data_IF_140927357743
#
_entry.id   IF_140927357743
#
_cell.length_a   1.000
_cell.length_b   1.000
_cell.length_c   1.000
_cell.angle_alpha   90.00
_cell.angle_beta   90.00
_cell.angle_gamma   90.00
#
_symmetry.space_group_name_H-M   'P 1'
#
loop_
_entity.id
_entity.type
_entity.pdbx_description
1 polymer ?
#
# COMPACT_ATOMS: atom_id res chain seq x y z
N UNK A 1 -20.80 -47.90 20.46
CA UNK A 1 -21.84 -46.93 20.00
C UNK A 1 -22.07 -45.40 21.04
N UNK A 2 -21.84 -44.72 20.43
CA UNK A 2 -22.33 -43.97 19.34
C UNK A 2 -21.58 -42.61 18.74
N UNK A 3 -21.26 -42.55 17.98
CA UNK A 3 -20.78 -41.46 17.27
C UNK A 3 -21.32 -39.91 17.77
N UNK A 4 -20.44 -39.54 18.44
CA UNK A 4 -20.28 -37.38 18.03
C UNK A 4 -19.39 -37.16 16.92
N UNK A 5 -20.22 -37.36 16.10
CA UNK A 5 -20.00 -36.72 14.31
C UNK A 5 -20.97 -35.69 14.57
N UNK A 6 -21.02 -35.11 15.19
CA UNK A 6 -22.27 -33.44 14.60
C UNK A 6 -21.04 -32.41 13.77
N UNK A 7 -21.67 -32.81 12.39
CA UNK A 7 -21.38 -32.67 11.21
C UNK A 7 -21.56 -31.14 11.41
N UNK A 8 -20.92 -30.32 11.69
CA UNK A 8 -20.71 -28.46 11.29
C UNK A 8 -20.71 -28.56 10.26
N UNK A 9 -22.26 -28.00 9.61
CA UNK A 9 -22.68 -27.67 8.18
C UNK A 9 -22.12 -26.57 7.78
N UNK A 10 -21.12 -26.77 6.78
CA UNK A 10 -20.55 -25.84 6.50
C UNK A 10 -20.93 -24.69 5.85
N UNK A 11 -21.92 -23.88 6.10
CA UNK A 11 -22.93 -22.93 5.81
C UNK A 11 -21.89 -22.45 4.11
N UNK A 12 -22.71 -22.32 3.05
CA UNK A 12 -22.62 -21.80 1.58
C UNK A 12 -21.45 -20.68 1.53
N UNK A 13 -21.18 -19.74 2.43
CA UNK A 13 -19.97 -19.25 2.68
C UNK A 13 -18.62 -19.97 2.63
N UNK A 14 -18.71 -20.92 3.11
CA UNK A 14 -17.36 -21.96 3.54
C UNK A 14 -17.18 -22.79 2.60
N UNK A 15 -18.33 -23.29 1.95
CA UNK A 15 -18.15 -23.86 0.55
C UNK A 15 -17.27 -23.11 -0.94
N UNK A 16 -17.33 -22.16 -0.35
CA UNK A 16 -16.85 -20.90 -1.55
C UNK A 16 -15.36 -21.14 -1.66
N UNK A 17 -14.69 -21.45 0.28
CA UNK A 17 -13.30 -21.53 0.34
C UNK A 17 -12.67 -22.45 0.26
N UNK A 18 -13.66 -24.04 -0.22
CA UNK A 18 -13.10 -24.96 -0.46
C UNK A 18 -12.74 -25.15 -1.77
N UNK A 19 -13.62 -24.20 -3.18
CA UNK A 19 -12.51 -24.26 -3.94
C UNK A 19 -11.18 -23.77 -4.33
N UNK A 20 -10.76 -24.56 -4.46
CA UNK A 20 -9.02 -24.34 -4.86
C UNK A 20 -9.13 -22.66 -6.19
N UNK A 21 -9.41 -21.79 -5.54
CA UNK A 21 -9.13 -20.73 -6.55
C UNK A 21 -7.76 -20.90 -7.51
N UNK A 22 -7.84 -20.69 -8.24
CA UNK A 22 -6.38 -20.64 -9.31
C UNK A 22 -5.39 -20.17 -8.43
N UNK A 23 -4.25 -20.42 -8.52
CA UNK A 23 -3.22 -19.77 -7.55
C UNK A 23 -2.69 -18.19 -8.42
N UNK A 24 -2.85 -17.17 -7.57
CA UNK A 24 -2.68 -15.78 -8.08
C UNK A 24 -1.36 -15.66 -9.22
N UNK A 25 -0.56 -16.44 -8.72
CA UNK A 25 0.54 -16.33 -9.44
C UNK A 25 0.92 -17.91 -9.91
N UNK A 26 1.36 -17.84 -11.25
CA UNK A 26 1.78 -19.30 -11.74
C UNK A 26 3.50 -18.95 -12.67
N UNK A 27 3.80 -19.51 -12.81
CA UNK A 27 5.36 -19.54 -13.72
C UNK A 27 6.29 -19.31 -12.62
N UNK A 28 7.10 -18.59 -13.79
CA UNK A 28 8.25 -18.24 -12.63
C UNK A 28 8.13 -17.16 -11.95
N UNK A 29 7.03 -16.49 -12.02
CA UNK A 29 6.30 -15.13 -11.30
C UNK A 29 6.08 -15.72 -9.29
N UNK A 30 5.48 -17.22 -9.69
CA UNK A 30 4.89 -17.86 -8.20
C UNK A 30 6.57 -18.17 -7.91
N UNK A 31 7.23 -19.04 -8.43
CA UNK A 31 8.76 -19.55 -7.93
C UNK A 31 9.20 -18.47 -7.27
N UNK A 32 9.61 -17.05 -7.96
CA UNK A 32 10.17 -15.84 -7.52
C UNK A 32 9.40 -15.36 -6.07
N UNK A 33 8.43 -15.17 -6.00
CA UNK A 33 7.46 -15.03 -4.96
C UNK A 33 7.70 -16.17 -3.76
N UNK A 34 8.25 -17.35 -3.72
CA UNK A 34 8.36 -18.41 -2.78
C UNK A 34 9.75 -18.45 -2.90
N UNK A 35 10.19 -17.68 -3.38
CA UNK A 35 11.87 -17.76 -3.36
C UNK A 35 11.55 -16.52 -2.38
N UNK A 36 11.37 -15.59 -2.33
CA UNK A 36 11.45 -14.15 -1.67
C UNK A 36 10.65 -14.39 -0.63
N UNK A 37 9.49 -15.18 -0.33
CA UNK A 37 8.90 -15.57 0.69
C UNK A 37 9.64 -16.62 1.92
N UNK A 38 10.34 -17.16 1.02
CA UNK A 38 11.35 -18.06 2.33
C UNK A 38 12.78 -16.95 2.94
N UNK A 39 12.91 -16.05 1.91
CA UNK A 39 14.09 -15.71 2.29
C UNK A 39 13.61 -14.74 3.57
N UNK A 40 12.13 -13.59 3.63
CA UNK A 40 11.65 -13.29 4.81
C UNK A 40 11.39 -13.72 5.41
N UNK A 41 10.79 -14.91 5.62
CA UNK A 41 10.89 -15.99 6.52
C UNK A 41 11.89 -16.42 7.10
N UNK A 42 13.00 -16.56 6.76
CA UNK A 42 14.35 -17.16 7.33
C UNK A 42 14.88 -15.76 8.04
N UNK A 43 14.89 -14.36 7.39
CA UNK A 43 15.53 -13.41 8.19
C UNK A 43 14.29 -13.39 9.56
N UNK A 44 13.54 -12.94 9.51
CA UNK A 44 12.26 -13.25 10.44
C UNK A 44 12.53 -13.99 11.57
N UNK A 45 12.89 -15.54 11.50
CA UNK A 45 13.04 -16.87 12.32
C UNK A 45 14.31 -15.86 13.04
N UNK A 46 15.40 -15.67 12.19
CA UNK A 46 16.62 -15.03 12.67
C UNK A 46 16.36 -14.10 14.05
N UNK A 47 15.10 -13.67 14.04
CA UNK A 47 14.96 -12.49 14.72
C UNK A 47 15.39 -10.81 14.43
N UNK A 48 15.33 -11.43 12.80
CA UNK A 48 16.13 -10.47 11.84
C UNK A 48 15.02 -9.61 11.27
N UNK A 49 14.70 -7.85 11.39
CA UNK A 49 14.00 -7.13 10.54
C UNK A 49 14.55 -7.49 9.13
N UNK A 50 14.02 -7.20 8.13
CA UNK A 50 13.81 -7.29 6.66
C UNK A 50 12.82 -6.16 6.32
N UNK A 51 13.69 -5.63 5.10
CA UNK A 51 12.38 -4.32 4.65
C UNK A 51 12.41 -4.97 2.96
N UNK A 52 11.08 -5.05 2.86
CA UNK A 52 11.12 -5.77 1.07
C UNK A 52 10.40 -4.71 0.34
N UNK A 53 10.65 -4.02 -0.51
CA UNK A 53 10.26 -2.72 -1.54
C UNK A 53 9.92 -3.48 -2.77
N UNK A 54 8.56 -3.38 -3.32
CA UNK A 54 8.06 -3.70 -3.87
C UNK A 54 7.63 -2.62 -5.70
N UNK A 55 8.49 -3.01 -6.55
CA UNK A 55 8.33 -1.87 -7.97
C UNK A 55 7.85 -2.27 -8.90
N UNK A 56 7.43 -1.44 -9.71
CA UNK A 56 6.84 -1.72 -11.20
C UNK A 56 6.21 -0.70 -11.91
N UNK A 57 5.69 -0.81 -13.36
CA UNK A 57 5.21 0.06 -14.00
C UNK A 57 3.69 0.04 -13.26
N UNK A 58 2.36 1.18 -13.95
CA UNK A 58 1.25 1.13 -12.71
C UNK A 58 0.66 -0.37 -13.57
N UNK A 59 0.05 -0.41 -13.14
CA UNK A 59 -1.48 -1.65 -13.33
C UNK A 59 -0.52 -3.08 -13.66
N UNK A 60 0.86 -2.93 -12.75
CA UNK A 60 1.12 -4.43 -12.75
C UNK A 60 0.77 -5.67 -11.44
N UNK A 61 0.58 -5.27 -10.61
CA UNK A 61 0.00 -5.86 -9.56
C UNK A 61 0.99 -5.97 -8.31
N UNK A 62 1.20 -4.60 -8.13
CA UNK A 62 2.42 -4.20 -6.76
C UNK A 62 1.49 -4.25 -5.31
N UNK A 63 0.79 -3.92 -5.43
CA UNK A 63 -0.16 -3.41 -3.82
C UNK A 63 -0.65 -4.95 -3.89
N UNK A 64 -1.07 -5.81 -4.64
CA UNK A 64 -1.56 -7.18 -4.90
C UNK A 64 -0.40 -7.85 -3.90
N UNK A 65 0.74 -7.74 -5.07
CA UNK A 65 1.74 -8.81 -4.39
C UNK A 65 1.84 -8.15 -2.60
N UNK A 66 1.93 -7.02 -2.42
CA UNK A 66 2.20 -6.58 -1.00
C UNK A 66 1.20 -6.94 -0.24
N UNK A 67 0.04 -7.08 -0.59
CA UNK A 67 -1.25 -7.73 0.40
C UNK A 67 -1.18 -9.10 0.97
N UNK A 68 -0.22 -10.11 -1.15
CA UNK A 68 -0.39 -11.15 -0.70
C UNK A 68 1.01 -12.06 0.18
N UNK A 69 2.26 -10.97 0.18
CA UNK A 69 3.22 -10.85 1.49
C UNK A 69 3.09 -10.64 2.59
N UNK A 70 1.96 -9.40 3.13
CA UNK A 70 1.98 -9.35 4.04
C UNK A 70 1.07 -10.45 5.25
N UNK A 71 -0.46 -10.90 4.17
CA UNK A 71 -0.99 -12.01 4.68
C UNK A 71 -0.44 -13.15 5.07
N UNK A 72 0.85 -13.60 4.17
CA UNK A 72 1.39 -15.29 4.18
C UNK A 72 2.56 -14.70 5.68
N UNK A 73 2.68 -14.04 5.75
CA UNK A 73 3.65 -13.58 6.86
C UNK A 73 3.22 -13.23 8.04
N UNK A 74 1.56 -12.88 8.33
CA UNK A 74 1.09 -12.92 9.26
C UNK A 74 0.68 -13.65 9.82
N UNK A 75 0.65 -13.88 11.58
CA UNK A 75 0.45 -15.49 11.91
C UNK A 75 0.74 -15.49 13.66
N UNK A 76 -0.23 -15.99 13.94
CA UNK A 76 -0.05 -16.53 15.72
C UNK A 76 1.52 -16.38 16.23
N UNK A 77 2.01 -15.91 16.82
CA UNK A 77 3.65 -16.34 17.80
C UNK A 77 4.70 -15.86 16.32
N UNK A 78 4.41 -15.13 15.54
CA UNK A 78 5.01 -14.29 15.05
C UNK A 78 5.03 -12.89 14.93
N UNK A 79 6.04 -12.10 14.60
CA UNK A 79 6.10 -10.30 14.74
C UNK A 79 4.89 -9.61 13.54
N UNK A 80 3.75 -9.04 13.80
CA UNK A 80 3.54 -8.52 13.04
C UNK A 80 4.04 -7.75 11.85
N UNK A 81 3.98 -8.53 10.85
CA UNK A 81 4.26 -7.31 9.27
C UNK A 81 3.62 -5.80 9.17
N UNK A 82 4.57 -5.06 8.73
CA UNK A 82 4.11 -4.09 8.24
C UNK A 82 3.93 -3.33 6.98
N UNK A 83 2.88 -2.38 6.59
CA UNK A 83 3.23 -2.03 4.76
C UNK A 83 3.27 -0.29 5.06
N UNK A 84 3.75 0.13 4.42
CA UNK A 84 3.95 1.48 4.06
C UNK A 84 3.82 1.60 2.79
N UNK A 85 3.00 2.53 2.52
CA UNK A 85 2.41 2.52 1.23
C UNK A 85 2.21 3.86 0.72
N UNK A 86 3.48 4.53 0.24
CA UNK A 86 4.02 5.21 -0.60
C UNK A 86 3.13 5.65 -1.86
N UNK A 87 2.53 4.77 -2.24
CA UNK A 87 1.11 4.72 -3.60
C UNK A 87 0.05 6.49 -3.36
N UNK A 88 0.75 7.42 -3.46
CA UNK A 88 -0.12 9.00 -3.30
C UNK A 88 -1.38 8.72 -4.12
N UNK A 89 -1.08 8.60 -5.56
CA UNK A 89 -2.23 8.42 -6.23
C UNK A 89 -3.05 7.80 -6.58
N UNK A 90 -3.08 6.18 -5.63
CA UNK A 90 -3.87 5.03 -5.54
C UNK A 90 -3.86 4.45 -4.15
N UNK A 91 -3.62 5.22 -2.48
CA UNK A 91 -3.60 4.47 -1.82
C UNK A 91 -4.09 3.52 -1.32
N UNK A 92 -3.78 2.52 -0.83
CA UNK A 92 -4.77 1.53 -0.68
C UNK A 92 -5.64 1.14 0.56
N UNK A 93 -5.35 1.93 1.35
CA UNK A 93 -6.37 2.12 2.55
C UNK A 93 -6.59 3.24 3.18
N UNK A 94 -6.50 4.38 2.41
CA UNK A 94 -6.44 5.51 2.90
C UNK A 94 -7.10 6.36 1.21
N UNK A 95 -7.31 7.83 1.79
CA UNK A 95 -7.89 8.53 0.41
C UNK A 95 -6.90 9.14 -0.28
N UNK A 96 -7.07 9.63 -1.64
CA UNK A 96 -5.96 9.74 -2.64
C UNK A 96 -4.79 10.76 -1.48
N UNK A 97 -3.95 10.89 -2.54
CA UNK A 97 -2.71 12.01 -1.42
C UNK A 97 -2.11 11.65 -0.31
N UNK A 98 -2.73 10.51 0.59
CA UNK A 98 -2.25 10.04 1.85
C UNK A 98 -1.00 8.99 1.22
N UNK A 99 -0.33 8.82 2.49
CA UNK A 99 1.40 8.19 2.70
C UNK A 99 1.21 7.37 4.12
N UNK A 100 1.01 5.64 4.13
CA UNK A 100 0.76 5.70 5.63
C UNK A 100 1.68 4.39 5.74
N UNK A 101 1.70 4.34 7.27
CA UNK A 101 2.43 2.96 7.42
C UNK A 101 1.29 2.05 8.27
N UNK A 102 0.81 0.88 7.82
CA UNK A 102 0.01 0.24 8.60
C UNK A 102 0.81 -1.14 9.31
N UNK A 103 0.48 -1.25 10.23
CA UNK A 103 0.96 -2.79 11.51
C UNK A 103 -0.58 -3.58 11.14
N UNK A 104 -0.40 -4.48 10.33
CA UNK A 104 -0.96 -5.87 9.87
C UNK A 104 -1.51 -6.71 11.24
N UNK A 105 -2.89 -6.58 11.45
CA UNK A 105 -2.92 -7.81 12.58
C UNK A 105 -4.18 -8.66 12.36
N UNK A 106 -4.58 -8.58 11.16
CA UNK A 106 -5.73 -9.27 10.50
C UNK A 106 -5.50 -9.36 9.01
N UNK A 107 -5.47 -10.65 8.42
CA UNK A 107 -6.26 -10.54 7.06
C UNK A 107 -6.44 -9.20 5.87
N UNK A 108 -6.41 -9.21 5.25
CA UNK A 108 -6.44 -8.04 4.06
C UNK A 108 -7.18 -8.55 3.26
N UNK A 109 -8.16 -9.19 3.23
CA UNK A 109 -9.19 -10.23 2.29
C UNK A 109 -10.06 -9.31 1.84
N UNK A 110 -10.15 -7.92 2.29
CA UNK A 110 -11.00 -6.60 1.78
C UNK A 110 -11.02 -6.11 0.18
N UNK A 111 -12.24 -5.64 -0.68
CA UNK A 111 -12.06 -5.14 -1.61
C UNK A 111 -11.55 -3.54 -1.71
N UNK A 112 -10.07 -3.57 -2.42
CA UNK A 112 -9.23 -2.67 -2.34
C UNK A 112 -9.83 -0.87 -2.14
N UNK A 113 -10.36 -0.67 -2.66
CA UNK A 113 -11.48 0.31 -2.67
C UNK A 113 -11.94 0.98 -1.20
N UNK A 114 -12.48 -0.15 -0.60
CA UNK A 114 -13.03 -0.22 0.53
C UNK A 114 -12.70 -0.57 1.69
N UNK A 115 -11.58 -0.88 1.69
CA UNK A 115 -10.55 -1.25 2.75
C UNK A 115 -10.63 -0.03 3.55
N UNK A 116 -10.53 0.88 3.88
CA UNK A 116 -10.86 2.16 4.32
C UNK A 116 -10.24 1.83 6.07
N UNK A 117 -9.22 2.46 6.44
CA UNK A 117 -8.62 2.82 8.09
C UNK A 117 -8.95 3.99 8.43
N UNK A 118 -10.32 4.09 9.17
CA UNK A 118 -10.85 5.91 9.69
C UNK A 118 -9.34 6.07 10.59
N UNK A 119 -8.87 5.31 11.73
CA UNK A 119 -7.68 5.23 12.77
C UNK A 119 -6.47 4.73 12.48
N UNK A 120 -5.78 5.54 11.48
CA UNK A 120 -4.13 4.61 11.18
C UNK A 120 -3.62 6.43 11.64
N UNK A 121 -2.61 6.29 12.88
CA UNK A 121 -1.94 7.36 13.70
C UNK A 121 -0.53 7.80 13.01
N UNK A 122 -0.21 6.74 11.93
CA UNK A 122 0.63 6.94 11.52
C UNK A 122 0.76 6.78 9.36
N UNK A 123 -0.28 8.21 9.61
CA UNK A 123 -0.74 8.20 8.13
C UNK A 123 -0.45 9.80 7.64
N UNK A 124 0.08 10.11 7.23
CA UNK A 124 0.47 12.11 6.27
C UNK A 124 -0.38 12.08 4.70
N UNK A 125 -0.96 13.21 5.08
CA UNK A 125 -1.57 13.86 4.14
C UNK A 125 -0.61 14.67 3.42
N UNK A 126 -0.13 14.18 2.13
CA UNK A 126 0.76 14.88 0.99
C UNK A 126 -0.24 15.87 0.17
N UNK A 127 -1.16 15.66 0.12
CA UNK A 127 -2.10 16.66 -0.22
C UNK A 127 -1.74 16.56 -2.02
N UNK A 128 -1.50 15.84 -2.54
CA UNK A 128 -1.32 16.01 -4.09
C UNK A 128 -1.27 14.29 -4.58
N UNK A 129 -1.80 14.05 -5.46
CA UNK A 129 -1.98 12.34 -6.16
C UNK A 129 -1.07 12.43 -7.04
N UNK A 130 0.30 12.73 -7.10
CA UNK A 130 1.42 12.97 -8.34
C UNK A 130 2.70 13.34 -7.00
N UNK A 131 3.82 12.76 -7.42
CA UNK A 131 5.21 13.56 -6.81
C UNK A 131 5.15 14.66 -7.54
N UNK A 132 5.46 15.93 -7.18
CA UNK A 132 5.94 16.89 -8.47
C UNK A 132 7.58 16.89 -8.63
N UNK A 133 8.34 17.88 -9.06
CA UNK A 133 9.80 18.27 -9.46
C UNK A 133 10.12 18.27 -8.24
N UNK A 134 9.86 18.54 -7.27
CA UNK A 134 10.11 18.64 -5.85
C UNK A 134 9.93 17.31 -5.17
N UNK A 135 10.63 16.12 -4.70
CA UNK A 135 10.04 14.81 -3.84
C UNK A 135 10.89 15.23 -2.20
N UNK A 136 11.36 16.76 -1.97
CA UNK A 136 11.87 16.71 -0.54
C UNK A 136 11.05 16.54 0.34
N UNK A 137 9.55 17.11 0.42
CA UNK A 137 8.51 17.21 1.35
C UNK A 137 8.30 15.67 1.18
N UNK A 138 7.56 14.98 0.23
CA UNK A 138 7.38 13.33 0.30
C UNK A 138 8.13 12.70 0.96
N UNK A 139 10.04 12.70 0.42
CA UNK A 139 11.03 11.95 1.11
C UNK A 139 10.69 12.34 2.51
N UNK A 140 10.58 13.28 3.09
CA UNK A 140 10.57 13.54 4.65
C UNK A 140 9.22 13.13 5.58
N UNK A 141 8.37 12.73 4.63
CA UNK A 141 6.99 11.95 5.00
C UNK A 141 7.55 10.51 5.61
N UNK A 142 8.31 9.97 4.10
CA UNK A 142 8.91 8.45 4.06
C UNK A 142 9.99 8.35 5.23
N UNK A 143 10.56 9.46 5.48
CA UNK A 143 11.53 8.97 6.64
C UNK A 143 10.70 8.78 7.96
N UNK A 144 10.01 10.02 7.74
CA UNK A 144 9.42 9.94 9.27
C UNK A 144 8.43 8.22 9.56
N UNK A 145 8.21 7.77 9.03
CA UNK A 145 7.14 6.62 8.51
C UNK A 145 8.07 5.42 8.75
N UNK A 146 8.89 5.87 8.34
CA UNK A 146 10.15 4.16 8.01
C UNK A 146 10.64 4.36 9.88
N UNK A 147 11.05 5.98 10.18
CA UNK A 147 11.54 6.11 12.13
C UNK A 147 10.40 5.39 12.76
N UNK A 148 9.35 5.93 12.75
CA UNK A 148 8.60 5.02 13.34
C UNK A 148 8.45 3.58 13.37
N UNK A 149 8.16 3.39 12.39
CA UNK A 149 8.62 1.65 12.43
C UNK A 149 9.65 1.02 12.76
N UNK A 150 10.69 1.87 12.48
CA UNK A 150 11.95 1.17 13.20
C UNK A 150 12.43 1.49 14.64
N UNK A 151 11.41 1.96 15.36
CA UNK A 151 11.21 2.41 16.79
C UNK A 151 10.18 1.51 17.28
N UNK A 152 8.99 1.64 16.65
CA UNK A 152 7.70 0.95 17.25
C UNK A 152 7.27 -0.11 16.86
N UNK A 153 8.18 -1.03 16.07
CA UNK A 153 7.98 -2.51 15.80
C UNK A 153 9.01 -3.80 16.32
N UNK A 154 8.73 -4.79 16.39
CA UNK A 154 9.75 -5.88 16.78
C UNK A 154 11.17 -6.41 15.48
N UNK A 155 11.84 -6.66 16.62
CA UNK A 155 13.00 -6.79 15.88
C UNK A 155 12.59 -8.00 14.79
N UNK A 156 11.83 -8.62 14.43
CA UNK A 156 11.60 -9.55 13.41
C UNK A 156 10.13 -9.20 12.34
N UNK A 157 9.59 -7.95 12.80
CA UNK A 157 8.46 -6.94 12.34
C UNK A 157 9.51 -7.10 10.32
N UNK A 158 8.57 -7.63 9.63
CA UNK A 158 9.42 -7.53 8.44
C UNK A 158 8.11 -5.92 8.04
N UNK A 159 8.56 -5.55 7.10
CA UNK A 159 8.37 -3.92 6.07
C UNK A 159 7.56 -4.73 4.74
N UNK A 160 6.74 -4.07 4.44
CA UNK A 160 6.47 -4.25 2.84
C UNK A 160 6.46 -2.50 2.18
N UNK A 161 7.08 -2.50 1.42
CA UNK A 161 6.86 -0.99 0.98
C UNK A 161 6.04 -1.23 -0.54
N UNK A 162 4.99 -0.33 -0.86
CA UNK A 162 4.08 -0.62 -1.89
C UNK A 162 4.79 0.85 -2.34
N UNK A 163 5.22 1.00 -3.70
CA UNK A 163 5.92 2.14 -4.58
C UNK A 163 4.65 2.82 -5.30
N UNK A 164 4.77 3.94 -5.85
CA UNK A 164 4.22 4.66 -6.81
C UNK A 164 4.66 3.56 -7.97
N UNK A 165 3.40 3.69 -9.51
CA UNK A 165 3.92 3.01 -10.65
C UNK A 165 4.62 3.48 -11.48
N UNK A 166 5.68 5.24 -11.15
CA UNK A 166 6.70 5.38 -11.94
C UNK A 166 7.75 5.12 -12.04
N UNK A 167 8.40 4.47 -13.23
CA UNK A 167 9.45 3.99 -13.18
C UNK A 167 10.35 4.17 -14.06
N UNK A 168 10.56 5.53 -14.53
CA UNK A 168 11.22 6.50 -15.99
C UNK A 168 11.39 7.89 -15.10
N UNK A 169 12.16 8.10 -15.86
CA UNK A 169 12.77 9.83 -15.94
C UNK A 169 12.66 10.11 -14.41
N UNK A 170 12.09 11.24 -13.88
CA UNK A 170 12.06 11.34 -11.94
C UNK A 170 11.38 10.58 -11.40
N UNK A 171 10.45 9.76 -12.41
CA UNK A 171 9.78 8.34 -11.36
C UNK A 171 11.54 7.65 -10.77
N UNK A 172 12.11 7.13 -12.04
CA UNK A 172 12.87 6.55 -11.86
C UNK A 172 13.99 6.74 -10.52
N UNK A 173 14.40 8.42 -11.07
CA UNK A 173 15.62 9.14 -9.65
C UNK A 173 14.47 9.18 -8.34
N UNK A 174 13.55 9.22 -8.15
CA UNK A 174 12.67 8.85 -7.13
C UNK A 174 12.40 8.27 -6.34
N UNK A 175 12.51 6.58 -7.52
CA UNK A 175 13.18 5.01 -6.63
C UNK A 175 14.42 5.11 -6.17
N UNK A 176 15.49 5.62 -7.11
CA UNK A 176 16.74 5.60 -6.25
C UNK A 176 17.29 6.59 -5.36
N UNK A 177 16.45 7.61 -5.09
CA UNK A 177 16.20 7.94 -3.46
C UNK A 177 15.57 7.17 -2.65
N UNK A 178 14.69 6.43 -3.16
CA UNK A 178 13.72 5.34 -2.07
C UNK A 178 14.40 4.37 -1.62
N UNK A 179 15.62 3.90 -2.42
CA UNK A 179 15.99 3.04 -2.22
C UNK A 179 17.58 2.89 -1.93
N UNK A 180 18.01 4.12 -1.63
CA UNK A 180 18.78 5.08 -0.21
C UNK A 180 18.67 5.14 0.74
N UNK A 181 17.53 5.72 0.75
CA UNK A 181 16.64 5.95 2.30
C UNK A 181 16.27 4.63 2.60
N UNK A 182 15.43 3.53 2.15
CA UNK A 182 15.10 2.28 2.60
C UNK A 182 15.58 1.38 3.54
N UNK A 183 17.38 1.62 2.28
CA UNK A 183 18.33 0.59 2.12
C UNK A 183 17.47 -0.91 2.26
N UNK A 184 16.81 -1.21 1.62
CA UNK A 184 16.17 -2.59 1.48
C UNK A 184 16.93 -4.24 1.28
N UNK A 185 16.49 -4.95 1.98
CA UNK A 185 17.22 -6.03 1.71
C UNK A 185 16.97 -7.02 0.83
N UNK A 186 15.35 -6.91 0.41
CA UNK A 186 14.63 -7.34 -0.92
C UNK A 186 14.14 -6.51 -1.75
N UNK A 187 13.72 -6.30 -2.87
CA UNK A 187 13.72 -5.57 -4.27
C UNK A 187 12.53 -6.94 -4.80
N UNK A 188 11.46 -6.59 -4.82
CA UNK A 188 10.22 -7.63 -5.74
C UNK A 188 10.28 -6.13 -7.30
N UNK A 189 10.29 -6.63 -8.37
CA UNK A 189 9.99 -5.83 -9.10
C UNK A 189 9.59 -6.91 -10.11
N UNK A 190 7.98 -5.66 -10.82
CA UNK A 190 7.80 -6.61 -12.05
C UNK A 190 8.26 -6.17 -13.25
N UNK A 191 8.07 -7.16 -14.45
CA UNK A 191 8.82 -6.61 -15.96
C UNK A 191 7.30 -6.56 -16.93
N UNK A 192 7.62 -5.48 -17.11
CA UNK A 192 6.69 -5.76 -18.42
C UNK A 192 7.72 -5.74 -19.53
N UNK A 193 7.70 -7.18 -20.44
CA UNK A 193 7.87 -7.39 -21.95
C UNK A 193 7.54 -6.14 -22.62
N UNK A 194 6.77 -5.09 -22.69
CA UNK A 194 6.52 -4.60 -24.16
C UNK A 194 6.78 -2.92 -23.40
N UNK A 195 7.10 -2.61 -21.93
CA UNK A 195 6.87 -1.60 -21.46
C UNK A 195 8.55 -0.97 -21.33
N UNK A 196 8.55 -0.28 -20.63
CA UNK A 196 10.00 0.25 -19.29
C UNK A 196 10.03 -0.15 -18.49
N UNK A 197 11.26 -0.90 -17.89
CA UNK A 197 11.51 -1.28 -16.72
C UNK A 197 12.43 -0.55 -15.98
N UNK A 198 12.11 -0.19 -14.45
CA UNK A 198 13.05 0.19 -13.64
C UNK A 198 14.06 -0.88 -13.58
N UNK A 199 15.49 -0.66 -13.47
CA UNK A 199 16.75 -1.20 -13.77
C UNK A 199 17.54 -1.05 -11.60
N UNK A 200 16.90 -1.96 -10.83
CA UNK A 200 17.21 -2.07 -9.62
C UNK A 200 19.17 -1.70 -10.03
N UNK A 201 20.13 -1.01 -9.00
CA UNK A 201 21.54 -1.04 -8.62
C UNK A 201 21.35 -1.80 -7.41
N UNK A 202 22.19 -2.64 -7.81
CA UNK A 202 23.11 -3.08 -6.80
C UNK A 202 23.92 -3.23 -6.59
N UNK A 203 24.37 -2.71 -4.94
CA UNK A 203 25.67 -3.06 -4.49
C UNK A 203 26.19 -3.98 -3.84
N UNK A 204 27.29 -4.29 -4.05
CA UNK A 204 28.10 -5.57 -3.76
C UNK A 204 29.50 -5.55 -2.61
N UNK A 205 28.61 -5.54 -0.81
CA UNK A 205 29.46 -5.42 0.02
C UNK A 205 29.83 -6.60 0.59
N UNK A 206 31.15 -7.23 0.74
CA UNK A 206 31.37 -8.39 1.18
C UNK A 206 31.56 -9.11 0.43
N UNK A 207 30.88 -9.56 -1.19
CA UNK A 207 30.44 -10.67 -1.53
C UNK A 207 29.08 -10.75 -1.85
N UNK A 208 28.16 -10.28 -1.04
CA UNK A 208 26.78 -10.35 -1.17
C UNK A 208 26.10 -9.26 -1.59
N UNK A 209 25.31 -9.12 -2.97
CA UNK A 209 24.30 -8.42 -3.42
C UNK A 209 23.28 -7.91 -2.86
N UNK A 210 23.29 -6.43 -2.50
CA UNK A 210 22.18 -5.64 -1.84
C UNK A 210 21.87 -4.60 -2.32
N UNK A 211 20.34 -4.87 -2.91
CA UNK A 211 19.42 -5.71 -2.32
C UNK A 211 19.48 -6.92 -3.12
N UNK A 212 19.07 -8.31 -3.10
CA UNK A 212 18.86 -9.61 -3.42
C UNK A 212 17.10 -9.03 -4.46
N UNK A 213 17.47 -9.05 -5.64
CA UNK A 213 16.32 -8.43 -6.23
C UNK A 213 15.61 -9.73 -7.11
N UNK A 214 14.30 -9.96 -7.11
CA UNK A 214 13.49 -10.90 -7.31
C UNK A 214 12.15 -10.23 -8.67
N UNK A 215 12.25 -11.06 -9.81
CA UNK A 215 11.15 -10.72 -10.87
C UNK A 215 10.34 -11.60 -10.53
N UNK A 216 8.79 -10.50 -11.44
CA UNK A 216 7.67 -11.08 -11.86
C UNK A 216 7.58 -10.31 -12.91
N UNK A 217 6.56 -11.41 -13.65
CA UNK A 217 6.08 -10.68 -15.38
C UNK A 217 4.79 -10.51 -14.43
N UNK A 218 4.62 -9.06 -15.22
CA UNK A 218 3.19 -8.02 -15.25
C UNK A 218 2.29 -8.79 -15.33
N UNK A 219 0.84 -8.73 -14.39
CA UNK A 219 -0.54 -9.36 -14.58
C UNK A 219 -0.73 -8.43 -15.15
N UNK A 220 -1.44 -9.43 -16.35
CA UNK A 220 -2.48 -8.55 -17.09
C UNK A 220 -3.98 -8.51 -16.69
N UNK A 221 -4.58 -7.38 -16.42
CA UNK A 221 -5.81 -6.87 -16.00
C UNK A 221 -7.18 -8.23 -16.81
N UNK A 222 -7.83 -8.39 -16.26
CA UNK A 222 -9.08 -9.15 -16.63
C UNK A 222 -9.66 -8.05 -17.45
N UNK A 223 -10.02 -8.05 -18.62
CA UNK A 223 -10.55 -6.96 -19.65
C UNK A 223 -12.05 -6.37 -19.07
N UNK A 224 -12.43 -6.90 -18.14
CA UNK A 224 -13.91 -6.56 -17.90
C UNK A 224 -13.91 -5.71 -16.60
N UNK A 225 -12.93 -5.40 -15.83
CA UNK A 225 -13.14 -4.41 -14.48
C UNK A 225 -12.09 -3.00 -15.15
N UNK A 226 -12.34 -2.17 -16.03
CA UNK A 226 -11.70 -0.70 -16.42
C UNK A 226 -12.11 0.40 -15.98
N UNK A 227 -12.04 0.55 -14.26
CA UNK A 227 -11.91 1.41 -13.88
C UNK A 227 -10.43 2.44 -13.84
N UNK A 228 -11.26 3.62 -14.50
CA UNK A 228 -10.03 4.30 -14.68
C UNK A 228 -9.80 4.90 -12.94
N UNK A 229 -8.06 5.64 -12.90
CA UNK A 229 -7.49 5.75 -11.95
C UNK A 229 -8.50 6.73 -10.96
N UNK A 230 -9.31 7.55 -11.93
CA UNK A 230 -9.56 8.86 -11.38
C UNK A 230 -10.92 7.95 -10.77
N UNK A 231 -11.93 7.40 -11.67
CA UNK A 231 -13.14 6.34 -10.75
C UNK A 231 -12.83 5.76 -9.41
N UNK A 232 -11.22 5.12 -9.32
CA UNK A 232 -10.85 5.05 -8.19
C UNK A 232 -10.53 5.72 -7.05
N UNK A 233 -9.81 6.71 -6.97
CA UNK A 233 -9.78 7.35 -6.75
C UNK A 233 -11.31 7.93 -5.40
N UNK A 234 -12.42 8.51 -6.55
CA UNK A 234 -13.47 8.89 -5.99
C UNK A 234 -14.09 8.11 -4.95
N UNK A 235 -13.96 6.43 -5.79
CA UNK A 235 -14.76 5.46 -5.17
C UNK A 235 -13.95 5.29 -3.33
N UNK A 236 -12.42 5.39 -3.00
CA UNK A 236 -11.96 5.86 -2.37
C UNK A 236 -12.13 6.81 -1.06
N UNK A 237 -12.51 8.03 -1.85
CA UNK A 237 -12.69 8.95 -1.22
C UNK A 237 -14.44 9.00 -0.73
N UNK A 238 -15.25 8.41 -1.59
CA UNK A 238 -16.55 7.88 -0.74
C UNK A 238 -16.54 6.32 0.08
N UNK A 239 -15.79 5.67 0.22
CA UNK A 239 -15.81 5.06 1.34
C UNK A 239 -15.02 4.91 2.12
N UNK A 240 -14.31 5.94 2.74
CA UNK A 240 -13.26 6.72 3.62
C UNK A 240 -14.61 7.64 4.24
N UNK A 241 -15.16 8.14 3.12
CA UNK A 241 -16.50 8.96 4.01
C UNK A 241 -17.68 8.36 4.40
N UNK A 242 -17.84 6.65 3.75
CA UNK A 242 -19.07 6.22 3.83
C UNK A 242 -19.73 6.00 5.22
N UNK A 243 -18.73 6.02 6.62
CA UNK A 243 -19.35 6.19 7.69
C UNK A 243 -20.12 7.39 8.62
N UNK A 244 -20.18 8.20 7.36
CA UNK A 244 -20.65 9.90 7.68
C UNK A 244 -21.83 9.60 7.21
N UNK A 245 -22.19 9.45 5.84
CA UNK A 245 -23.51 8.89 5.15
C UNK A 245 -24.53 7.91 5.46
N UNK A 246 -25.63 8.31 5.15
CA UNK A 246 -26.59 7.75 5.74
C UNK A 246 -26.96 6.35 4.89
N UNK A 247 -26.34 6.75 3.94
CA UNK A 247 -26.18 5.15 2.53
C UNK A 247 -24.70 5.13 2.28
N UNK A 248 -23.66 4.41 1.92
CA UNK A 248 -22.64 4.45 1.64
C UNK A 248 -22.60 4.91 0.11
N UNK A 249 -22.81 5.95 -0.70
CA UNK A 249 -22.98 6.81 -1.72
C UNK A 249 -22.69 7.77 -1.59
N UNK A 250 -21.77 8.26 -2.83
CA UNK A 250 -21.35 9.57 -3.08
C UNK A 250 -22.31 10.97 -2.94
N UNK A 251 -23.74 10.04 -3.97
CA UNK A 251 -25.29 10.86 -3.67
C UNK A 251 -25.52 11.06 -2.18
N UNK A 252 -25.66 10.52 -1.41
CA UNK A 252 -25.83 9.67 0.11
C UNK A 252 -24.83 11.22 0.59
N UNK A 253 -23.83 11.93 0.43
CA UNK A 253 -22.82 12.54 1.13
C UNK A 253 -23.66 14.23 1.07
N UNK A 254 -24.47 14.28 0.34
CA UNK A 254 -25.08 15.80 0.78
C UNK A 254 -26.39 15.57 1.73
N UNK A 255 -26.75 14.20 2.55
CA UNK A 255 -27.64 13.78 3.17
C UNK A 255 -26.78 13.89 4.42
N UNK A 256 -25.34 13.59 4.59
CA UNK A 256 -24.68 13.85 5.85
C UNK A 256 -25.24 14.10 7.15
N UNK A 257 -25.08 14.47 8.03
CA UNK A 257 -25.64 15.67 8.56
C UNK A 257 -24.09 16.38 9.41
N UNK A 258 -24.24 17.98 8.61
CA UNK A 258 -23.02 18.78 8.58
C UNK A 258 -22.47 19.01 10.25
N UNK A 259 -20.57 18.79 10.35
CA UNK A 259 -20.30 18.95 11.52
C UNK A 259 -20.08 20.43 11.54
N UNK A 260 -20.46 21.40 12.37
CA UNK A 260 -19.71 22.76 12.46
C UNK A 260 -18.93 22.62 13.43
N UNK A 261 -17.76 23.73 12.64
CA UNK A 261 -16.68 24.10 13.50
C UNK A 261 -16.48 25.52 13.48
N UNK A 262 -16.31 26.23 14.49
CA UNK A 262 -15.76 27.40 14.74
C UNK A 262 -14.68 27.48 14.31
N UNK A 263 -14.63 28.68 13.41
CA UNK A 263 -13.28 28.68 12.66
C UNK A 263 -11.66 29.12 13.72
N UNK A 264 -12.63 29.99 14.59
CA UNK A 264 -11.49 30.37 15.98
C UNK A 264 -11.00 29.19 16.46
N UNK A 265 -11.69 27.94 16.55
CA UNK A 265 -10.60 26.63 17.09
C UNK A 265 -10.22 25.69 16.36
N UNK A 266 -10.07 25.96 14.65
CA UNK A 266 -9.05 25.62 13.59
C UNK A 266 -8.15 27.12 13.09
N UNK A 267 -6.80 26.49 12.57
CA UNK A 267 -6.08 27.22 12.11
C UNK A 267 -5.87 26.69 10.03
N UNK A 268 -6.51 27.29 9.26
CA UNK A 268 -6.86 26.59 8.04
C UNK A 268 -5.05 27.30 6.88
N UNK A 269 -4.23 26.56 6.83
CA UNK A 269 -3.14 26.59 6.46
C UNK A 269 -3.43 25.86 4.68
N UNK A 270 -3.11 27.69 4.23
CA UNK A 270 -2.96 26.84 2.65
C UNK A 270 -2.18 26.75 1.33
N UNK A 271 -1.02 26.08 1.02
CA UNK A 271 -0.04 25.97 0.53
C UNK A 271 -0.65 26.17 -0.66
N UNK A 272 -0.56 27.71 -1.13
CA UNK A 272 -0.24 27.78 -2.79
C UNK A 272 1.04 28.30 -3.42
N UNK A 273 1.40 28.02 -4.36
CA UNK A 273 2.70 28.46 -4.96
C UNK A 273 2.47 29.69 -5.66
N UNK A 274 0.67 30.01 -5.69
CA UNK A 274 0.45 31.72 -6.30
C UNK A 274 -0.23 32.88 -5.11
N UNK A 275 -0.07 33.41 -5.09
CA UNK A 275 -0.50 34.65 -4.19
C UNK A 275 -2.13 34.64 -4.83
N UNK A 276 -2.96 34.68 -3.86
CA UNK A 276 -4.61 34.53 -4.13
C UNK A 276 -5.01 35.75 -2.96
N UNK A 277 -5.62 36.46 -3.60
CA UNK A 277 -6.06 37.65 -2.61
C UNK A 277 -6.86 37.15 -1.44
N UNK A 278 -6.89 37.73 -0.49
CA UNK A 278 -7.29 36.77 1.00
C UNK A 278 -8.61 37.19 0.98
N UNK A 279 -9.18 37.70 0.60
CA UNK A 279 -10.48 37.77 0.27
C UNK A 279 -11.28 36.44 -0.22
N UNK A 280 -11.24 35.90 -0.93
CA UNK A 280 -10.92 34.41 -1.78
C UNK A 280 -11.18 33.23 -1.07
N UNK A 281 -9.84 33.53 -0.12
CA UNK A 281 -10.04 32.17 1.11
C UNK A 281 -11.53 31.50 1.39
N UNK A 282 -12.10 31.88 1.75
CA UNK A 282 -13.41 31.09 1.82
C UNK A 282 -14.13 30.76 0.94
N UNK A 283 -14.08 31.40 -0.63
CA UNK A 283 -14.60 30.40 -1.81
C UNK A 283 -13.77 29.39 -2.40
N UNK A 284 -12.92 29.68 -2.07
CA UNK A 284 -11.62 28.51 -2.41
C UNK A 284 -11.94 27.37 -1.47
N UNK A 285 -12.08 27.40 -0.65
CA UNK A 285 -12.66 26.67 1.07
C UNK A 285 -14.07 25.89 0.39
N UNK A 286 -14.61 26.49 -0.44
CA UNK A 286 -16.15 25.61 -0.87
C UNK A 286 -16.20 25.78 -1.97
#
# INVERSE_FOLDING_TARGET
PSNYNECYSVGPLCSALQIRYPPLYSGRTAESISQLMEQILNESQKGKRNITMVIGNKNTGKSMLTRVLANSVLGKGRSPPYILDCDVGQPEMNPPGSISLLKVTSPLLGAPPFQQRILLSDTYFYGKICVNDDSSSYLVILRKLLDCFLNDSLSSSPLFINTCGWVEGKGASLLDEMLELFDPDFVFTFVDSTGSNYMVKQSVMNGNAKPLVFYGDAIEKPMHMIYSSSVLRSLRITAYMAELCPIPTLKSFADAAPSAILFRDVAVLIHTNEPFPSNHIFAVLN
#
